data_IF_648336720819
#
_entry.id   IF_648336720819
#
_cell.length_a   1.000
_cell.length_b   1.000
_cell.length_c   1.000
_cell.angle_alpha   90.00
_cell.angle_beta   90.00
_cell.angle_gamma   90.00
#
_symmetry.space_group_name_H-M   'P 1'
#
loop_
_entity.id
_entity.type
_entity.pdbx_description
1 polymer ?
#
# COMPACT_ATOMS: atom_id res chain seq x y z
N UNK A 1 6.65 4.32 -14.82
CA UNK A 1 7.51 5.30 -14.56
C UNK A 1 7.45 6.11 -13.16
N UNK A 2 6.16 6.51 -13.34
CA UNK A 2 5.94 7.77 -11.73
C UNK A 2 6.00 7.30 -10.76
N UNK A 3 5.67 5.65 -10.57
CA UNK A 3 6.26 4.98 -9.04
C UNK A 3 7.68 5.24 -8.68
N UNK A 4 8.41 4.60 -9.75
CA UNK A 4 9.84 5.01 -9.61
C UNK A 4 10.54 6.16 -8.98
N UNK A 5 9.77 7.47 -10.03
CA UNK A 5 10.04 8.75 -9.83
C UNK A 5 9.61 9.34 -8.43
N UNK A 6 9.00 8.65 -7.72
CA UNK A 6 8.48 9.16 -6.39
C UNK A 6 9.29 8.37 -5.46
N UNK A 7 9.36 7.21 -5.42
CA UNK A 7 10.52 5.99 -4.66
C UNK A 7 11.70 7.15 -4.50
N UNK A 8 12.27 7.61 -5.60
CA UNK A 8 13.71 8.51 -5.49
C UNK A 8 13.05 9.66 -4.91
N UNK A 9 12.36 10.40 -4.83
CA UNK A 9 11.50 11.79 -4.05
C UNK A 9 11.48 11.20 -2.83
N UNK A 10 11.46 10.44 -1.91
CA UNK A 10 11.24 9.55 -0.78
C UNK A 10 12.42 9.27 -0.53
N UNK A 11 13.45 9.05 -1.13
CA UNK A 11 14.59 7.96 -0.62
C UNK A 11 14.39 6.65 -0.41
N UNK A 12 13.53 6.68 -0.70
CA UNK A 12 12.80 4.83 -0.31
C UNK A 12 13.88 4.11 -1.56
N UNK A 13 14.29 3.06 -1.06
CA UNK A 13 15.14 1.89 -1.83
C UNK A 13 14.08 1.36 -2.35
N UNK A 14 14.26 0.79 -3.22
CA UNK A 14 12.87 -0.06 -4.27
C UNK A 14 12.86 -1.37 -4.03
N UNK A 15 14.17 -2.04 -3.43
CA UNK A 15 14.25 -3.06 -2.80
C UNK A 15 13.34 -3.96 -2.16
N UNK A 16 13.46 -2.99 -0.47
CA UNK A 16 12.92 -2.76 0.16
C UNK A 16 11.56 -2.46 0.23
N UNK A 17 11.23 -1.72 -0.46
CA UNK A 17 9.69 -1.19 -1.26
C UNK A 17 8.78 -2.85 -1.55
N UNK A 18 9.77 -3.04 -2.40
CA UNK A 18 9.14 -4.79 -3.10
C UNK A 18 9.45 -5.82 -1.71
N UNK A 19 10.14 -5.70 -0.76
CA UNK A 19 10.27 -6.97 -0.01
C UNK A 19 8.60 -6.07 1.42
N UNK A 20 8.35 -5.21 1.21
CA UNK A 20 7.44 -4.63 2.63
C UNK A 20 6.34 -4.99 1.52
N UNK A 21 6.30 -5.02 0.27
CA UNK A 21 4.55 -4.94 -0.26
C UNK A 21 4.41 -7.04 -0.67
N UNK A 22 5.64 -7.22 -1.16
CA UNK A 22 5.38 -9.22 -1.97
C UNK A 22 6.44 -9.72 -1.40
N UNK A 23 6.74 -9.19 -0.33
CA UNK A 23 7.16 -10.61 1.08
C UNK A 23 6.01 -11.40 1.71
N UNK A 24 6.36 -12.54 1.79
CA UNK A 24 5.24 -13.56 2.62
C UNK A 24 4.32 -12.96 3.21
N UNK A 25 3.11 -13.10 3.51
CA UNK A 25 2.11 -12.30 4.60
C UNK A 25 2.59 -10.93 4.54
N UNK A 26 3.05 -9.69 3.92
CA UNK A 26 3.51 -8.60 3.53
C UNK A 26 2.53 -8.00 4.33
N UNK A 27 0.72 -8.00 3.77
CA UNK A 27 0.00 -7.16 4.20
C UNK A 27 -1.30 -7.31 5.23
N UNK A 28 -1.27 -6.66 6.29
CA UNK A 28 -2.34 -7.00 7.11
C UNK A 28 -3.62 -6.42 6.65
N UNK A 29 -4.83 -7.25 6.43
CA UNK A 29 -5.62 -6.23 6.36
C UNK A 29 -6.67 -5.24 7.78
N UNK A 30 -6.88 -4.28 7.38
CA UNK A 30 -7.52 -3.50 8.25
C UNK A 30 -8.30 -3.37 8.09
N UNK A 31 -9.69 -3.59 8.91
CA UNK A 31 -11.03 -3.73 8.96
C UNK A 31 -11.36 -2.02 9.42
N UNK A 32 -11.72 -1.49 8.26
CA UNK A 32 -12.03 0.31 8.11
C UNK A 32 -13.26 0.46 8.82
N UNK A 33 -13.31 0.73 10.24
CA UNK A 33 -14.79 0.97 11.38
C UNK A 33 -15.86 2.26 10.33
N UNK A 34 -15.48 2.20 8.86
CA UNK A 34 -16.17 3.20 8.32
C UNK A 34 -16.92 3.27 7.11
N UNK A 35 -17.97 4.11 6.92
CA UNK A 35 -18.93 3.82 5.78
C UNK A 35 -18.89 4.26 4.43
N UNK A 36 -17.39 3.73 4.20
CA UNK A 36 -16.85 4.03 2.52
C UNK A 36 -16.55 2.44 2.17
N UNK A 37 -16.56 1.72 2.91
CA UNK A 37 -16.64 -0.05 2.16
C UNK A 37 -15.25 0.11 1.55
N UNK A 38 -14.49 0.64 1.69
CA UNK A 38 -13.06 0.57 1.46
C UNK A 38 -12.44 -0.33 2.53
N UNK A 39 -11.47 -1.24 1.44
CA UNK A 39 -10.56 -2.06 2.13
C UNK A 39 -9.03 -1.35 2.35
N UNK A 40 -8.47 -1.39 3.53
CA UNK A 40 -7.54 -0.73 3.92
C UNK A 40 -6.33 -2.26 4.09
N UNK A 41 -5.03 -2.40 3.50
CA UNK A 41 -3.93 -3.31 4.18
C UNK A 41 -2.87 -2.47 5.05
N UNK A 42 -2.20 -2.88 5.51
CA UNK A 42 -1.05 -1.86 6.02
C UNK A 42 0.26 -3.03 5.95
N UNK A 43 1.75 -2.60 5.50
CA UNK A 43 2.71 -3.77 5.80
C UNK A 43 3.01 -3.92 6.87
N UNK A 44 3.94 -4.77 7.38
CA UNK A 44 4.25 -5.89 8.40
C UNK A 44 5.17 -4.95 9.35
N UNK A 45 5.95 -4.22 8.90
CA UNK A 45 6.93 -3.44 8.58
C UNK A 45 6.21 -1.88 9.10
N UNK A 46 5.16 -1.30 9.16
CA UNK A 46 3.99 -0.29 9.53
C UNK A 46 4.52 0.64 8.39
N UNK A 47 5.44 0.33 7.31
CA UNK A 47 6.06 1.64 6.55
C UNK A 47 4.70 2.17 5.20
N UNK A 48 4.00 1.35 5.08
CA UNK A 48 3.08 1.66 4.04
C UNK A 48 1.49 1.46 4.21
N UNK A 49 0.45 2.34 4.15
CA UNK A 49 -0.84 2.01 3.92
C UNK A 49 -1.57 1.99 2.53
N UNK A 50 -2.14 0.70 1.96
CA UNK A 50 -2.66 0.53 1.06
C UNK A 50 -4.18 0.85 1.47
N UNK A 51 -4.98 1.45 -0.03
CA UNK A 51 -6.74 1.89 0.25
C UNK A 51 -6.84 1.46 -1.34
N UNK A 52 -8.06 0.03 -0.98
CA UNK A 52 -8.58 0.09 -2.12
C UNK A 52 -9.64 1.29 -2.39
N UNK A 53 -9.80 1.83 -3.63
CA UNK A 53 -10.51 2.50 -4.51
C UNK A 53 -11.90 1.47 -5.34
N UNK A 54 -12.87 1.83 -4.72
CA UNK A 54 -13.36 1.26 -5.68
C UNK A 54 -14.05 2.02 -7.14
N UNK A 55 -13.72 0.88 -8.25
CA UNK A 55 -14.02 1.54 -9.65
C UNK A 55 -15.42 2.29 -9.64
N UNK A 56 -15.30 3.54 -9.82
CA UNK A 56 -16.71 4.67 -10.10
C UNK A 56 -16.80 3.87 -11.56
N UNK A 57 -18.10 3.39 -10.98
CA UNK A 57 -19.09 2.82 -12.79
C UNK A 57 -19.27 4.17 -13.19
N UNK A 58 -18.72 4.62 -14.28
CA UNK A 58 -19.31 5.88 -15.12
C UNK A 58 -19.49 5.09 -16.18
#
# INVERSE_FOLDING_TARGET
MFLTTLNMLFEMDAADYMISICGNDALRELCSPGKSGSLFYLTNDDSYMIKTKKKAET
#
